data_IF_846512343753
#
_entry.id   IF_846512343753
#
_cell.length_a   1.000
_cell.length_b   1.000
_cell.length_c   1.000
_cell.angle_alpha   90.00
_cell.angle_beta   90.00
_cell.angle_gamma   90.00
#
_symmetry.space_group_name_H-M   'P 1'
#
loop_
_entity.id
_entity.type
_entity.pdbx_description
1 polymer ?
#
# COMPACT_ATOMS: atom_id res chain seq x y z
N UNK A 1 4.63 -32.10 27.69
CA UNK A 1 4.63 -32.30 26.53
C UNK A 1 5.70 -31.22 25.70
N UNK A 2 6.57 -31.01 25.37
CA UNK A 2 7.13 -30.14 24.60
C UNK A 2 6.72 -29.97 23.06
N UNK A 3 5.93 -29.07 22.67
CA UNK A 3 6.21 -28.77 21.13
C UNK A 3 7.30 -28.44 20.73
N UNK A 4 8.02 -29.23 19.20
CA UNK A 4 8.98 -28.31 18.46
C UNK A 4 8.22 -28.14 17.58
N UNK A 5 8.88 -26.37 16.94
CA UNK A 5 8.24 -25.54 15.88
C UNK A 5 9.36 -25.37 15.09
N UNK A 6 9.73 -26.12 13.64
CA UNK A 6 10.73 -25.88 12.66
C UNK A 6 10.49 -25.01 12.43
N UNK A 7 10.98 -22.91 12.07
CA UNK A 7 10.20 -22.15 11.72
C UNK A 7 11.85 -21.37 11.49
N UNK A 8 12.56 -22.16 11.72
CA UNK A 8 13.96 -21.20 11.55
C UNK A 8 14.13 -20.91 9.63
N UNK A 9 14.10 -20.34 9.42
CA UNK A 9 14.36 -19.75 8.03
C UNK A 9 13.04 -19.45 7.03
N UNK A 10 11.65 -19.45 8.49
CA UNK A 10 10.35 -18.95 7.65
C UNK A 10 10.41 -17.50 7.60
N UNK A 11 9.85 -16.91 6.70
CA UNK A 11 9.82 -15.32 6.49
C UNK A 11 8.88 -15.08 8.07
N UNK A 12 9.54 -14.13 8.90
CA UNK A 12 9.31 -13.39 10.14
C UNK A 12 8.38 -11.88 9.95
N UNK A 13 6.74 -11.93 9.91
CA UNK A 13 5.74 -10.80 10.00
C UNK A 13 6.45 -10.03 11.13
N UNK A 14 6.96 -10.59 12.11
CA UNK A 14 7.13 -9.59 13.19
C UNK A 14 7.94 -8.26 12.87
N UNK A 15 8.91 -8.74 11.59
CA UNK A 15 9.74 -7.50 10.63
C UNK A 15 8.81 -6.30 10.53
N UNK A 16 7.88 -6.76 9.95
CA UNK A 16 7.35 -5.69 9.53
C UNK A 16 6.54 -3.74 10.90
N UNK A 17 7.37 -3.26 10.40
CA UNK A 17 6.68 -2.15 10.90
C UNK A 17 5.12 -2.11 11.20
N UNK A 18 4.19 -2.35 12.28
CA UNK A 18 2.97 -2.22 12.39
C UNK A 18 2.38 -1.17 12.25
N UNK A 19 2.94 0.06 13.21
CA UNK A 19 2.30 1.08 12.51
C UNK A 19 2.22 1.82 11.35
N UNK A 20 3.22 1.93 10.34
CA UNK A 20 2.75 2.46 8.95
C UNK A 20 2.46 1.29 8.31
N UNK A 21 2.38 -0.13 8.31
CA UNK A 21 1.44 -1.08 7.94
C UNK A 21 0.50 -0.87 8.24
N UNK A 22 -0.27 -0.85 9.09
CA UNK A 22 -1.83 -0.39 9.69
C UNK A 22 -2.50 1.09 8.53
N UNK A 23 -1.14 2.01 8.74
CA UNK A 23 -1.62 3.50 7.89
C UNK A 23 -2.03 2.53 6.19
N UNK A 24 -1.27 2.03 5.77
CA UNK A 24 -1.22 1.64 4.32
C UNK A 24 -2.37 0.87 4.29
N UNK A 25 -2.94 0.37 5.45
CA UNK A 25 -4.22 -0.90 5.54
C UNK A 25 -5.55 0.40 5.47
N UNK A 26 -5.55 1.37 6.17
CA UNK A 26 -6.25 2.32 5.92
C UNK A 26 -6.91 3.07 4.79
N UNK A 27 -5.75 3.32 3.95
CA UNK A 27 -5.46 3.90 2.46
C UNK A 27 -6.39 2.93 2.03
N UNK A 28 -6.00 1.30 2.14
CA UNK A 28 -6.48 0.21 1.29
C UNK A 28 -8.25 0.46 1.58
N UNK A 29 -9.01 0.31 3.16
CA UNK A 29 -10.20 0.62 3.33
C UNK A 29 -10.70 2.03 2.62
N UNK A 30 -10.47 2.86 3.17
CA UNK A 30 -10.42 4.04 2.38
C UNK A 30 -10.98 3.84 0.43
N UNK A 31 -10.08 3.26 0.19
CA UNK A 31 -10.26 3.35 -1.55
C UNK A 31 -11.47 1.95 -1.54
N UNK A 32 -11.36 0.90 -0.92
CA UNK A 32 -12.69 0.21 -0.62
C UNK A 32 -13.65 0.27 -0.42
N UNK A 33 -13.90 0.98 0.02
CA UNK A 33 -15.20 2.19 0.85
C UNK A 33 -15.24 3.09 -0.52
N UNK A 34 -14.54 3.90 -0.91
CA UNK A 34 -15.16 4.55 -1.82
C UNK A 34 -15.23 3.87 -3.45
N UNK A 35 -14.76 3.14 -3.92
CA UNK A 35 -14.74 2.46 -4.99
C UNK A 35 -14.80 1.04 -5.02
N UNK A 36 -15.10 0.43 -4.18
CA UNK A 36 -15.44 -1.00 -4.05
C UNK A 36 -14.03 -1.84 -3.66
N UNK A 37 -14.64 -3.24 -3.45
CA UNK A 37 -13.42 -3.61 -3.08
C UNK A 37 -13.11 -4.31 -4.44
N UNK A 38 -11.57 -4.71 -4.35
CA UNK A 38 -10.65 -4.55 -5.59
C UNK A 38 -10.90 -4.18 -6.66
N UNK A 39 -11.38 -2.58 -6.96
CA UNK A 39 -11.46 -1.87 -8.22
C UNK A 39 -10.25 -1.58 -8.74
N UNK A 40 -9.20 -1.25 -7.40
CA UNK A 40 -7.60 -0.95 -8.67
C UNK A 40 -7.48 -2.11 -9.57
N UNK A 41 -7.58 -3.22 -9.38
CA UNK A 41 -7.47 -4.42 -10.30
C UNK A 41 -7.63 -3.81 -11.76
N UNK A 42 -8.46 -3.30 -11.77
CA UNK A 42 -9.51 -2.97 -13.35
C UNK A 42 -9.46 -1.57 -13.81
N UNK A 43 -8.46 -0.96 -13.03
CA UNK A 43 -8.46 0.74 -13.65
C UNK A 43 -7.27 0.39 -15.24
N UNK A 44 -7.89 1.46 -15.73
CA UNK A 44 -7.30 1.56 -17.40
C UNK A 44 -6.11 2.23 -17.33
N UNK A 45 -4.92 1.82 -17.85
CA UNK A 45 -3.96 2.05 -17.96
C UNK A 45 -3.32 1.84 -16.50
N UNK A 46 -4.00 1.21 -15.53
CA UNK A 46 -3.09 1.25 -14.22
C UNK A 46 -1.84 1.46 -14.05
N UNK A 47 -0.92 0.87 -14.54
CA UNK A 47 0.82 1.02 -14.20
C UNK A 47 0.87 2.77 -14.36
N UNK A 48 0.86 3.25 -15.25
CA UNK A 48 0.94 4.49 -15.52
C UNK A 48 0.24 5.63 -14.12
N UNK A 49 -1.40 5.53 -14.27
CA UNK A 49 -2.10 5.83 -13.37
C UNK A 49 -1.43 6.09 -12.18
N UNK A 50 -1.10 4.69 -11.02
CA UNK A 50 -0.41 4.42 -9.95
C UNK A 50 0.75 5.00 -9.96
N UNK A 51 1.61 5.14 -11.07
CA UNK A 51 2.73 5.65 -11.18
C UNK A 51 2.92 7.31 -10.71
N UNK A 52 1.96 7.82 -11.40
CA UNK A 52 1.15 9.39 -11.40
C UNK A 52 1.31 9.65 -9.95
N UNK A 53 0.06 9.09 -9.47
CA UNK A 53 -0.73 8.72 -8.51
C UNK A 53 -0.02 8.85 -6.67
N UNK A 54 1.28 7.82 -6.94
CA UNK A 54 2.73 7.67 -6.05
C UNK A 54 2.98 9.07 -5.81
N UNK A 55 3.93 9.92 -7.67
CA UNK A 55 4.55 10.81 -7.23
C UNK A 55 3.84 11.91 -7.03
N UNK A 56 2.76 11.91 -6.98
CA UNK A 56 1.96 12.97 -6.32
C UNK A 56 2.24 13.26 -5.46
N UNK A 57 1.48 12.44 -4.25
CA UNK A 57 1.67 11.75 -2.62
C UNK A 57 2.98 12.28 -2.18
N UNK A 58 4.41 11.52 -2.80
CA UNK A 58 5.21 11.80 -2.62
C UNK A 58 5.98 13.34 -2.83
N UNK A 59 5.35 14.00 -3.81
CA UNK A 59 6.15 15.48 -3.73
C UNK A 59 5.21 16.50 -2.60
N UNK A 60 4.07 15.99 -2.56
CA UNK A 60 3.07 16.74 -1.82
C UNK A 60 3.93 16.43 -0.58
N UNK A 61 4.22 15.21 0.09
CA UNK A 61 4.84 15.20 1.25
C UNK A 61 6.41 15.89 1.14
N UNK A 62 7.15 15.99 0.00
CA UNK A 62 8.49 16.70 -0.06
C UNK A 62 8.02 17.78 -0.11
N UNK A 63 7.07 18.65 0.12
CA UNK A 63 6.47 19.93 0.38
C UNK A 63 6.00 20.16 1.83
N UNK A 64 6.13 19.51 2.59
CA UNK A 64 5.91 19.23 3.76
C UNK A 64 4.41 19.05 4.03
N UNK A 65 3.18 18.66 3.06
CA UNK A 65 2.35 18.05 3.51
C UNK A 65 2.27 16.62 4.20
N UNK A 66 1.30 17.04 4.86
CA UNK A 66 1.46 15.43 5.82
C UNK A 66 0.74 14.14 5.59
N UNK A 67 -0.33 14.84 5.58
CA UNK A 67 -2.10 13.76 4.90
C UNK A 67 -2.49 14.69 3.85
N UNK A 68 -2.87 13.88 3.40
CA UNK A 68 -3.96 13.82 2.46
C UNK A 68 -5.39 15.10 2.50
N UNK A 69 -5.70 15.63 1.83
CA UNK A 69 -6.77 16.53 2.22
C UNK A 69 -8.06 15.58 1.87
N UNK A 70 -8.20 14.91 1.09
CA UNK A 70 -9.33 14.19 0.96
C UNK A 70 -9.78 12.81 1.86
N UNK A 71 -8.78 11.84 2.09
CA UNK A 71 -8.83 10.97 2.79
C UNK A 71 -8.47 11.21 4.25
N UNK A 72 -7.83 12.28 4.77
CA UNK A 72 -7.13 12.58 5.91
C UNK A 72 -6.37 12.06 6.23
N UNK A 73 -5.57 11.04 5.74
CA UNK A 73 -4.78 9.88 5.85
C UNK A 73 -2.83 10.36 5.33
N UNK A 74 -2.34 9.47 5.73
CA UNK A 74 -0.73 10.23 5.40
C UNK A 74 -0.29 9.71 4.00
N UNK A 75 0.09 10.82 3.19
CA UNK A 75 0.87 10.61 2.33
C UNK A 75 1.81 9.38 1.59
N UNK A 76 2.98 8.94 2.56
CA UNK A 76 3.55 8.37 2.61
C UNK A 76 2.81 6.87 2.70
N UNK A 77 1.73 6.29 3.02
CA UNK A 77 0.78 5.51 3.13
C UNK A 77 -0.35 5.04 2.16
N UNK A 78 -0.43 6.32 1.09
CA UNK A 78 -0.86 6.34 -0.11
C UNK A 78 -0.10 6.51 -0.94
N UNK A 79 1.46 6.87 -1.34
CA UNK A 79 2.38 6.09 -1.85
C UNK A 79 2.96 4.71 -2.05
N UNK A 80 2.93 4.19 -0.55
CA UNK A 80 2.69 2.96 -0.27
C UNK A 80 1.90 2.13 -0.98
N UNK A 81 0.87 2.16 -0.66
CA UNK A 81 -0.49 1.92 -1.42
C UNK A 81 -0.27 1.63 -3.19
N UNK A 82 -0.17 2.74 -3.54
CA UNK A 82 0.17 2.90 -4.83
C UNK A 82 1.16 1.88 -5.68
N UNK A 83 2.19 1.71 -4.78
CA UNK A 83 3.75 1.22 -4.95
C UNK A 83 3.37 -0.39 -4.90
N UNK A 84 2.32 -0.86 -4.22
CA UNK A 84 1.58 -2.05 -4.10
C UNK A 84 1.43 -2.51 -5.03
N UNK A 85 0.13 -1.86 -5.49
CA UNK A 85 -0.46 -1.95 -6.78
C UNK A 85 0.27 -2.16 -7.93
N UNK A 86 1.29 -1.09 -8.40
CA UNK A 86 2.84 -1.22 -9.06
C UNK A 86 3.16 -2.68 -9.04
N UNK A 87 3.90 -3.16 -7.82
CA UNK A 87 4.26 -4.44 -7.79
C UNK A 87 3.57 -5.95 -7.78
N UNK A 88 1.85 -5.76 -7.54
CA UNK A 88 1.02 -6.49 -7.88
C UNK A 88 1.05 -6.76 -9.58
N UNK A 89 0.64 -5.66 -10.10
CA UNK A 89 0.69 -5.47 -11.46
C UNK A 89 2.25 -6.71 -12.49
N UNK A 90 3.02 -6.04 -12.01
CA UNK A 90 4.61 -6.42 -12.41
C UNK A 90 5.00 -7.75 -12.17
N UNK A 91 4.08 -8.14 -11.02
CA UNK A 91 4.09 -9.85 -11.00
C UNK A 91 2.74 -10.69 -11.15
N UNK A 92 1.99 -9.94 -12.20
CA UNK A 92 1.15 -10.52 -12.27
C UNK A 92 0.97 -11.27 -14.26
N UNK A 93 1.93 -10.58 -14.51
CA UNK A 93 2.24 -10.75 -15.61
C UNK A 93 3.00 -11.85 -16.03
N UNK A 94 2.56 -13.07 -15.05
CA UNK A 94 2.85 -14.49 -16.06
C UNK A 94 2.02 -15.40 -16.04
#
# INVERSE_FOLDING_TARGET
MNGQKHDQSKPRFSLLPSTPLWQVVEVLEFGANKYGMDNWKTVPNARERYFNACHRHLNAWWAGEMVDGESGLPHLAHAVCCLMFLMWFDGSEK
#
